data_IF_777809955010
#
_entry.id   IF_777809955010
#
_cell.length_a   1.000
_cell.length_b   1.000
_cell.length_c   1.000
_cell.angle_alpha   90.00
_cell.angle_beta   90.00
_cell.angle_gamma   90.00
#
_symmetry.space_group_name_H-M   'P 1'
#
loop_
_entity.id
_entity.type
_entity.pdbx_description
1 polymer ?
#
# COMPACT_ATOMS: atom_id res chain seq x y z
N UNK A 1 23.10 -6.75 -27.84
CA UNK A 1 24.28 -6.63 -27.10
C UNK A 1 23.35 -6.87 -25.61
N UNK A 2 24.30 -7.61 -24.96
CA UNK A 2 23.67 -8.12 -23.76
C UNK A 2 23.93 -6.86 -22.48
N UNK A 3 22.76 -5.98 -22.54
CA UNK A 3 23.34 -4.90 -21.59
C UNK A 3 23.38 -5.91 -19.88
N UNK A 4 24.30 -5.71 -19.29
CA UNK A 4 24.66 -6.37 -18.07
C UNK A 4 23.79 -5.48 -17.25
N UNK A 5 22.73 -6.19 -16.35
CA UNK A 5 21.81 -5.20 -16.08
C UNK A 5 22.68 -5.44 -14.62
N UNK A 6 22.80 -3.68 -14.34
CA UNK A 6 23.43 -3.67 -12.84
C UNK A 6 22.54 -3.92 -12.40
N UNK A 7 22.84 -5.07 -10.87
CA UNK A 7 21.85 -5.27 -10.37
C UNK A 7 21.99 -4.30 -9.11
N UNK A 8 22.01 -3.52 -8.85
CA UNK A 8 22.59 -2.45 -7.93
C UNK A 8 23.91 -3.15 -6.67
N UNK A 9 23.67 -2.16 -5.51
CA UNK A 9 24.51 -3.03 -4.17
C UNK A 9 23.56 -3.85 -3.98
N UNK A 10 23.86 -5.33 -2.70
CA UNK A 10 23.15 -6.14 -1.81
C UNK A 10 23.57 -5.93 -0.68
N UNK A 11 23.38 -5.69 0.40
CA UNK A 11 23.50 -4.88 1.27
C UNK A 11 22.67 -4.80 2.62
N UNK A 12 22.90 -4.81 4.21
CA UNK A 12 22.41 -5.66 5.15
C UNK A 12 21.41 -3.99 5.40
N UNK A 13 20.13 -4.88 5.57
CA UNK A 13 18.77 -3.76 5.97
C UNK A 13 19.57 -2.21 6.69
N UNK A 14 19.38 -1.12 6.28
CA UNK A 14 19.43 -0.03 7.35
C UNK A 14 18.89 0.65 8.69
N UNK A 15 17.74 -0.72 8.59
CA UNK A 15 17.52 -0.30 9.79
C UNK A 15 17.29 -1.46 10.82
N UNK A 16 16.66 -1.36 12.24
CA UNK A 16 16.83 -2.38 13.33
C UNK A 16 15.11 -3.01 13.43
N UNK A 17 14.95 -3.75 13.44
CA UNK A 17 13.37 -4.03 13.75
C UNK A 17 13.08 -3.80 15.37
N UNK A 18 11.99 -3.74 15.69
CA UNK A 18 11.21 -3.50 16.88
C UNK A 18 10.04 -4.63 17.35
N UNK A 19 9.87 -5.56 16.39
CA UNK A 19 9.23 -6.39 16.28
C UNK A 19 8.52 -6.99 18.15
N UNK A 20 9.53 -7.23 18.87
CA UNK A 20 9.27 -7.51 20.23
C UNK A 20 8.87 -6.94 20.86
N UNK A 21 8.69 -4.99 20.70
CA UNK A 21 8.24 -3.91 21.71
C UNK A 21 7.11 -3.42 20.88
N UNK A 22 7.05 -3.43 19.77
CA UNK A 22 5.78 -2.92 18.52
C UNK A 22 5.05 -3.39 17.57
N UNK A 23 4.20 -3.62 17.96
CA UNK A 23 2.85 -2.97 18.04
C UNK A 23 2.17 -3.03 19.01
N UNK A 24 1.50 -2.72 20.34
CA UNK A 24 1.35 -3.82 21.64
C UNK A 24 -0.01 -4.02 20.60
N UNK A 25 -0.59 -5.72 21.25
CA UNK A 25 -1.64 -6.30 20.73
C UNK A 25 -3.19 -5.34 21.27
N UNK A 26 -3.51 -5.70 20.95
CA UNK A 26 -5.08 -5.53 20.98
C UNK A 26 -6.38 -6.18 20.83
N UNK A 27 -5.90 -7.06 19.47
CA UNK A 27 -7.23 -8.17 19.23
C UNK A 27 -7.36 -8.58 20.46
N UNK A 28 -9.07 -9.01 20.25
CA UNK A 28 -10.11 -9.65 21.47
C UNK A 28 -8.73 -10.88 21.77
N UNK A 29 -9.64 -11.70 23.12
CA UNK A 29 -9.65 -12.69 23.43
C UNK A 29 -9.48 -13.54 22.36
N UNK A 30 -8.70 -14.93 22.11
CA UNK A 30 -8.88 -15.90 21.26
C UNK A 30 -8.72 -15.63 19.85
N UNK A 31 -8.28 -14.35 19.31
CA UNK A 31 -8.33 -13.73 17.95
C UNK A 31 -6.44 -12.45 17.94
N UNK A 32 -6.51 -12.89 16.89
CA UNK A 32 -5.07 -11.80 16.17
C UNK A 32 -5.54 -11.19 15.28
N UNK A 33 -4.61 -10.03 14.65
CA UNK A 33 -4.83 -9.33 13.62
C UNK A 33 -4.85 -10.29 12.82
N UNK A 34 -5.84 -9.73 11.77
CA UNK A 34 -5.68 -10.28 10.22
C UNK A 34 -4.87 -9.89 9.34
N UNK A 35 -4.88 -10.07 8.14
CA UNK A 35 -3.82 -9.34 6.72
C UNK A 35 -3.55 -7.94 7.24
N UNK A 36 -2.55 -7.33 7.85
CA UNK A 36 -2.33 -5.72 7.81
C UNK A 36 -2.31 -5.43 5.98
N UNK A 37 -2.94 -4.85 5.32
CA UNK A 37 -3.05 -4.44 4.27
C UNK A 37 -2.56 -2.83 3.65
N UNK A 38 -2.48 -2.31 4.66
CA UNK A 38 -2.14 -0.78 4.58
C UNK A 38 -1.72 0.17 5.59
N UNK A 39 -0.72 1.32 5.70
CA UNK A 39 -0.19 1.79 6.54
C UNK A 39 -0.78 3.18 5.89
N UNK A 40 -0.28 4.37 6.57
CA UNK A 40 -0.38 5.67 5.59
C UNK A 40 -0.01 6.84 7.32
N UNK A 41 1.25 6.98 7.14
CA UNK A 41 1.27 7.45 8.56
C UNK A 41 1.08 9.33 8.16
N UNK A 42 0.70 9.95 9.06
CA UNK A 42 -0.50 11.39 8.84
C UNK A 42 0.61 12.04 9.88
N UNK A 43 0.94 11.66 10.72
CA UNK A 43 1.69 12.27 11.60
C UNK A 43 2.60 11.32 12.50
N UNK A 44 3.82 11.39 13.71
CA UNK A 44 4.18 10.61 15.00
C UNK A 44 3.15 9.69 15.66
N UNK A 45 1.80 10.93 15.95
CA UNK A 45 1.15 10.82 17.19
C UNK A 45 -0.42 10.01 15.99
N UNK A 46 0.08 10.15 14.82
CA UNK A 46 -1.76 9.65 13.95
C UNK A 46 -0.82 8.35 12.85
N UNK A 47 -0.61 7.14 13.21
CA UNK A 47 -0.56 6.25 12.06
C UNK A 47 -1.89 5.64 11.92
N UNK A 48 -2.16 5.28 10.59
CA UNK A 48 -3.15 4.76 10.14
C UNK A 48 -2.94 3.26 9.68
N UNK A 49 -3.63 2.75 10.29
CA UNK A 49 -3.88 0.98 9.71
C UNK A 49 -4.86 0.12 9.27
N UNK A 50 -4.76 -0.23 8.11
CA UNK A 50 -5.93 -1.11 7.34
C UNK A 50 -5.65 -2.79 7.54
N UNK A 51 -6.76 -3.01 8.02
CA UNK A 51 -6.41 -4.73 8.42
C UNK A 51 -7.85 -5.23 7.78
N UNK A 52 -7.70 -6.54 7.38
CA UNK A 52 -8.84 -7.51 6.95
C UNK A 52 -9.43 -8.21 7.92
N UNK A 53 -9.63 -8.01 8.92
CA UNK A 53 -10.65 -8.26 10.41
C UNK A 53 -9.28 -8.86 11.30
N UNK A 54 -10.16 -9.36 12.08
CA UNK A 54 -9.38 -10.40 13.31
C UNK A 54 -9.41 -11.79 13.05
N UNK A 55 -8.38 -12.61 13.06
CA UNK A 55 -8.72 -13.89 12.85
C UNK A 55 -8.36 -15.15 14.10
N UNK A 56 -9.19 -15.98 14.27
CA UNK A 56 -9.16 -17.01 15.12
C UNK A 56 -7.72 -17.29 15.41
N UNK A 57 -7.31 -17.64 16.44
CA UNK A 57 -6.17 -18.03 16.86
C UNK A 57 -6.43 -19.83 17.41
N UNK A 58 -5.68 -20.56 16.72
CA UNK A 58 -6.11 -22.01 17.14
C UNK A 58 -5.66 -22.59 18.77
N UNK A 59 -6.41 -23.27 19.21
CA UNK A 59 -6.53 -24.01 20.63
C UNK A 59 -6.13 -25.56 20.24
N UNK A 60 -4.71 -25.80 21.25
CA UNK A 60 -4.02 -25.06 21.81
C UNK A 60 -3.09 -23.93 20.74
N UNK A 61 -2.47 -23.10 21.35
CA UNK A 61 -1.79 -21.92 20.54
C UNK A 61 -0.61 -22.37 20.18
N UNK A 62 -0.28 -22.37 19.02
CA UNK A 62 1.68 -22.91 19.22
C UNK A 62 2.69 -22.36 19.61
N UNK A 63 4.04 -22.71 20.42
CA UNK A 63 4.73 -22.50 21.46
C UNK A 63 5.48 -21.25 20.42
N UNK A 64 5.65 -21.27 19.23
CA UNK A 64 5.85 -20.04 19.14
C UNK A 64 5.11 -18.51 18.60
N UNK A 65 3.76 -18.51 19.01
CA UNK A 65 3.17 -17.68 19.33
C UNK A 65 3.95 -16.68 20.45
N UNK A 66 4.01 -15.19 19.98
CA UNK A 66 3.95 -13.99 20.70
C UNK A 66 2.73 -13.00 20.61
N UNK A 67 2.37 -12.43 21.07
CA UNK A 67 1.32 -11.19 21.86
C UNK A 67 2.21 -10.41 20.81
N UNK A 68 3.19 -9.92 20.79
CA UNK A 68 4.11 -9.18 20.11
C UNK A 68 4.20 -9.38 18.64
N UNK A 69 4.95 -10.36 18.53
CA UNK A 69 4.96 -11.08 16.85
C UNK A 69 3.56 -11.04 16.68
N UNK A 70 2.13 -11.23 16.74
CA UNK A 70 0.94 -10.53 16.41
C UNK A 70 0.82 -11.71 15.46
N UNK A 71 1.45 -12.89 15.11
CA UNK A 71 1.29 -13.55 13.91
C UNK A 71 1.49 -14.88 14.34
N UNK A 72 1.21 -16.13 13.76
CA UNK A 72 1.08 -16.94 13.49
C UNK A 72 1.77 -17.10 12.03
N UNK A 73 1.15 -16.53 10.96
CA UNK A 73 1.69 -16.09 9.86
C UNK A 73 0.72 -17.08 8.75
N UNK A 74 0.08 -16.57 7.76
CA UNK A 74 -0.62 -17.27 7.02
C UNK A 74 -0.61 -18.64 6.56
N UNK A 75 0.04 -19.84 6.40
CA UNK A 75 0.22 -21.09 6.64
C UNK A 75 -0.48 -21.38 8.01
N UNK A 76 -0.59 -20.77 9.15
CA UNK A 76 -1.31 -21.16 10.34
C UNK A 76 -2.32 -20.80 10.67
N UNK A 77 -2.80 -19.73 10.30
CA UNK A 77 -4.31 -19.04 10.22
C UNK A 77 -5.12 -19.30 9.16
N UNK A 78 -4.54 -19.91 7.70
CA UNK A 78 -5.35 -20.11 6.55
C UNK A 78 -6.23 -21.04 7.15
N UNK A 79 -7.86 -21.15 6.85
CA UNK A 79 -8.94 -21.39 6.96
C UNK A 79 -9.41 -21.49 8.34
N UNK A 80 -9.16 -20.14 9.05
CA UNK A 80 -9.39 -20.01 10.25
C UNK A 80 -11.11 -18.92 10.25
N UNK A 81 -11.40 -18.79 11.61
CA UNK A 81 -12.48 -18.34 11.19
C UNK A 81 -12.00 -16.11 11.14
N UNK A 82 -12.60 -15.49 10.53
CA UNK A 82 -12.31 -14.35 10.50
C UNK A 82 -13.45 -13.89 10.40
N UNK A 83 -13.13 -12.78 11.43
CA UNK A 83 -14.36 -11.45 11.73
C UNK A 83 -13.79 -10.00 11.35
N UNK A 84 -15.05 -9.52 10.71
CA UNK A 84 -15.20 -7.97 9.93
C UNK A 84 -14.86 -7.14 11.49
N UNK A 85 -13.61 -7.01 11.99
CA UNK A 85 -13.71 -5.79 12.82
C UNK A 85 -12.12 -5.35 13.27
N UNK A 86 -12.14 -4.51 13.75
CA UNK A 86 -11.14 -3.65 14.15
C UNK A 86 -10.52 -3.26 12.55
N UNK A 87 -11.39 -2.57 11.69
CA UNK A 87 -10.35 -2.66 10.32
C UNK A 87 -9.68 -1.30 9.69
N UNK A 88 -10.14 -0.80 10.31
CA UNK A 88 -9.29 0.27 10.33
C UNK A 88 -9.01 1.02 11.84
N UNK A 89 -7.62 1.30 12.29
CA UNK A 89 -7.25 1.60 13.56
C UNK A 89 -6.11 2.43 13.83
N UNK A 90 -6.10 3.70 14.56
CA UNK A 90 -4.87 4.68 14.66
C UNK A 90 -3.91 4.46 15.41
N UNK A 91 -2.71 4.46 15.71
CA UNK A 91 -1.24 4.05 16.81
C UNK A 91 -0.68 5.51 16.52
N UNK A 92 -0.10 5.74 17.58
CA UNK A 92 0.87 6.31 18.02
C UNK A 92 2.37 5.98 17.63
N UNK A 93 3.31 6.62 17.25
CA UNK A 93 4.68 5.93 17.23
C UNK A 93 5.34 4.68 18.55
N UNK A 94 4.86 5.10 19.27
CA UNK A 94 5.22 3.93 20.49
C UNK A 94 4.14 2.74 20.32
N UNK A 95 3.39 2.64 19.85
CA UNK A 95 2.04 1.53 19.27
C UNK A 95 1.11 1.54 19.98
N UNK A 96 0.76 2.46 20.52
CA UNK A 96 -0.06 2.59 21.48
C UNK A 96 -1.87 3.10 20.64
N UNK A 97 -2.61 2.05 20.49
CA UNK A 97 -3.88 2.34 20.13
C UNK A 97 -4.29 3.63 20.37
N UNK A 98 -4.93 4.37 19.79
CA UNK A 98 -5.43 5.66 19.75
C UNK A 98 -6.68 5.83 19.25
N UNK A 99 -7.40 5.32 18.59
CA UNK A 99 -8.63 5.16 17.91
C UNK A 99 -8.84 3.96 17.16
N UNK A 100 -9.92 3.63 17.13
CA UNK A 100 -10.85 2.22 16.13
C UNK A 100 -11.59 2.66 15.65
N UNK A 101 -11.78 2.16 14.25
CA UNK A 101 -13.49 2.83 13.45
C UNK A 101 -14.03 1.81 13.32
N UNK A 102 -14.37 1.22 14.51
CA UNK A 102 -14.88 -0.40 14.39
C UNK A 102 -16.32 -0.04 14.18
N UNK A 103 -17.47 1.44 14.14
CA UNK A 103 -18.38 1.59 13.29
C UNK A 103 -18.42 1.36 12.27
N UNK A 104 -17.49 1.73 11.47
CA UNK A 104 -17.29 0.71 10.14
C UNK A 104 -17.49 -0.22 9.46
N UNK A 105 -16.97 -1.03 10.61
CA UNK A 105 -16.57 -2.23 10.23
C UNK A 105 -17.84 -3.23 9.05
N UNK A 106 -19.07 -2.66 9.42
CA UNK A 106 -20.29 -3.51 8.74
C UNK A 106 -19.95 -2.85 7.47
N UNK A 107 -18.87 -2.10 6.93
CA UNK A 107 -18.84 -1.69 5.30
C UNK A 107 -18.01 -3.30 4.81
N UNK A 108 -17.44 -3.99 5.49
CA UNK A 108 -16.18 -4.65 4.81
C UNK A 108 -16.60 -6.12 4.99
N UNK A 109 -18.57 -6.45 5.79
CA UNK A 109 -18.91 -7.83 5.35
C UNK A 109 -19.69 -7.51 4.61
N UNK A 110 -19.25 -9.29 4.05
CA UNK A 110 -20.34 -9.71 2.85
C UNK A 110 -19.83 -10.04 1.92
N UNK A 111 -18.72 -9.78 2.19
CA UNK A 111 -17.27 -9.70 0.76
C UNK A 111 -16.84 -10.78 0.60
N UNK A 112 -16.56 -11.77 -0.24
CA UNK A 112 -16.04 -12.86 -0.55
C UNK A 112 -14.43 -12.58 -1.22
N UNK A 113 -13.61 -12.52 -0.24
CA UNK A 113 -11.86 -12.42 -0.58
C UNK A 113 -11.26 -11.60 0.72
N UNK A 114 -9.86 -11.28 0.04
CA UNK A 114 -9.58 -10.52 1.20
C UNK A 114 -10.07 -8.98 1.62
N UNK A 115 -10.40 -8.13 1.13
CA UNK A 115 -11.38 -7.02 1.59
C UNK A 115 -10.68 -5.41 1.71
N UNK A 116 -10.66 -4.87 2.47
CA UNK A 116 -9.98 -3.74 2.62
C UNK A 116 -8.79 -3.59 1.94
N UNK A 117 -8.16 -3.12 1.05
CA UNK A 117 -6.69 -2.78 0.18
C UNK A 117 -5.85 -2.13 0.58
N UNK A 118 -6.19 -0.77 0.61
CA UNK A 118 -5.60 0.91 0.83
C UNK A 118 -6.11 1.57 1.75
N UNK A 119 -5.55 2.25 2.25
CA UNK A 119 -5.70 3.13 2.98
C UNK A 119 -4.54 4.30 2.33
N UNK A 120 -5.34 5.75 2.41
CA UNK A 120 -4.38 6.91 2.00
C UNK A 120 -5.35 8.19 2.49
N UNK A 121 -4.37 9.59 2.00
CA UNK A 121 -4.85 10.68 1.84
C UNK A 121 -4.42 11.41 0.96
N UNK A 122 -5.27 12.22 0.51
CA UNK A 122 -4.45 13.04 -0.46
C UNK A 122 -3.70 14.76 0.44
N UNK A 123 -2.22 14.30 -0.12
CA UNK A 123 -1.69 15.56 -0.17
C UNK A 123 -2.64 17.20 -0.34
N UNK A 124 -3.27 17.23 -1.01
CA UNK A 124 -3.71 18.97 -1.37
C UNK A 124 -5.18 18.64 -0.50
N UNK A 125 -5.50 17.80 0.03
CA UNK A 125 -6.50 18.34 0.57
C UNK A 125 -6.43 18.98 1.85
N UNK A 126 -6.60 19.94 2.31
CA UNK A 126 -7.00 20.30 3.55
C UNK A 126 -7.70 19.66 4.48
N UNK A 127 -8.31 19.28 4.14
CA UNK A 127 -9.51 18.59 5.50
C UNK A 127 -9.07 17.03 5.42
N UNK A 128 -7.80 16.49 5.13
CA UNK A 128 -7.20 15.34 5.01
C UNK A 128 -8.39 14.27 5.24
N UNK A 129 -9.40 14.30 4.29
CA UNK A 129 -10.11 12.87 4.18
C UNK A 129 -9.25 11.70 4.67
N UNK A 130 -10.02 10.62 4.80
CA UNK A 130 -9.53 9.43 4.68
C UNK A 130 -10.14 8.48 3.46
N UNK A 131 -9.24 7.81 2.54
CA UNK A 131 -9.91 7.08 2.02
C UNK A 131 -9.65 5.79 2.07
N UNK A 132 -10.39 4.95 1.69
CA UNK A 132 -10.40 3.40 1.64
C UNK A 132 -11.15 2.46 0.71
N UNK A 133 -9.99 1.48 0.02
CA UNK A 133 -10.32 0.86 -1.32
C UNK A 133 -10.56 -0.28 -0.40
N UNK A 134 -11.78 -1.32 -0.36
CA UNK A 134 -12.30 -2.58 -0.67
C UNK A 134 -12.25 -2.97 -2.09
N UNK A 135 -10.92 -3.85 -2.17
CA UNK A 135 -10.80 -4.65 -3.69
C UNK A 135 -11.46 -5.29 -4.01
N UNK A 136 -12.01 -6.36 -2.58
CA UNK A 136 -13.32 -7.26 -3.36
C UNK A 136 -14.17 -6.91 -3.12
N UNK A 137 -14.92 -6.03 -2.48
CA UNK A 137 -16.31 -5.20 -2.02
C UNK A 137 -16.63 -4.43 -3.81
N UNK A 138 -14.90 -4.17 -4.32
CA UNK A 138 -15.11 -3.02 -5.70
C UNK A 138 -15.51 -1.97 -5.65
N UNK A 139 -14.71 -0.96 -4.59
CA UNK A 139 -15.49 0.37 -4.00
C UNK A 139 -14.73 1.54 -3.06
N UNK A 140 -14.45 2.16 -3.39
CA UNK A 140 -14.43 3.39 -2.56
C UNK A 140 -14.97 3.93 -1.82
N UNK A 141 -14.46 3.76 -0.06
CA UNK A 141 -15.18 4.73 0.99
C UNK A 141 -14.00 5.89 1.07
N UNK A 142 -14.78 6.65 1.51
CA UNK A 142 -13.99 8.37 1.94
C UNK A 142 -14.79 8.76 2.98
N UNK A 143 -14.07 9.01 3.92
CA UNK A 143 -14.43 9.24 5.41
C UNK A 143 -13.23 10.60 5.88
N UNK A 144 -14.22 11.28 6.53
CA UNK A 144 -14.47 12.20 7.30
C UNK A 144 -12.85 12.41 8.28
N UNK A 145 -11.89 12.80 8.94
CA UNK A 145 -10.31 12.82 8.89
C UNK A 145 -10.57 11.97 10.57
N UNK A 146 -11.06 12.59 11.26
CA UNK A 146 -11.82 11.66 12.80
C UNK A 146 -12.88 10.82 12.19
N UNK A 147 -12.95 10.26 11.23
CA UNK A 147 -14.01 9.14 11.18
C UNK A 147 -15.35 8.68 11.43
N UNK A 148 -15.88 10.50 12.04
CA UNK A 148 -16.95 10.22 12.42
C UNK A 148 -18.29 9.78 11.02
N UNK A 149 -17.86 10.73 9.59
CA UNK A 149 -18.96 10.79 8.37
C UNK A 149 -17.72 10.09 7.38
N UNK A 150 -18.73 9.03 6.78
CA UNK A 150 -18.73 8.28 5.80
C UNK A 150 -19.33 9.99 4.47
N UNK A 151 -18.59 10.40 3.66
CA UNK A 151 -18.35 11.65 2.81
C UNK A 151 -18.91 11.08 1.53
N UNK A 152 -17.91 10.43 0.59
CA UNK A 152 -18.90 9.47 -0.39
C UNK A 152 -18.42 8.35 -0.86
N UNK A 153 -18.64 7.52 -1.56
CA UNK A 153 -18.80 5.79 -2.09
C UNK A 153 -18.29 6.04 -3.29
N UNK A 154 -17.31 5.56 -3.99
CA UNK A 154 -16.84 5.76 -5.39
C UNK A 154 -17.41 4.14 -5.78
N UNK A 155 -18.12 3.42 -6.75
CA UNK A 155 -18.18 1.85 -7.15
C UNK A 155 -19.75 1.90 -6.26
N UNK A 156 -20.19 0.49 -6.78
CA UNK A 156 -21.57 -0.07 -5.94
C UNK A 156 -20.46 -1.67 -5.23
N UNK A 157 -21.15 -1.79 -3.93
CA UNK A 157 -20.52 -2.87 -2.93
C UNK A 157 -21.02 -4.24 -3.95
N UNK A 158 -20.16 -5.06 -3.89
CA UNK A 158 -20.20 -6.54 -4.39
C UNK A 158 -20.82 -6.18 -6.44
N UNK A 159 -20.78 -5.34 -6.55
CA UNK A 159 -20.85 -5.24 -8.18
C UNK A 159 -19.71 -5.03 -8.87
N UNK A 160 -19.01 -5.95 -9.37
CA UNK A 160 -18.08 -5.37 -10.69
C UNK A 160 -18.20 -5.32 -11.79
N UNK A 161 -17.67 -3.53 -12.17
CA UNK A 161 -18.02 -3.55 -13.37
C UNK A 161 -16.70 -2.64 -14.09
N UNK A 162 -16.67 -2.19 -15.67
CA UNK A 162 -15.99 -1.96 -16.48
C UNK A 162 -16.31 -0.25 -17.01
N UNK A 163 -17.57 -0.45 -16.36
CA UNK A 163 -17.85 1.24 -17.04
C UNK A 163 -17.63 2.56 -15.87
N UNK A 164 -18.43 3.64 -16.28
CA UNK A 164 -17.59 4.93 -16.01
C UNK A 164 -18.17 4.96 -14.26
N UNK A 165 -19.05 4.21 -13.32
CA UNK A 165 -19.07 4.04 -12.03
C UNK A 165 -18.79 3.20 -11.55
N UNK A 166 -18.64 1.85 -12.03
CA UNK A 166 -18.43 0.61 -11.17
C UNK A 166 -16.36 0.63 -11.67
N UNK A 167 -16.06 -0.23 -10.66
CA UNK A 167 -14.38 -1.09 -10.41
C UNK A 167 -14.60 -2.31 -10.63
N UNK A 168 -13.83 -3.26 -10.64
CA UNK A 168 -13.16 -4.23 -10.84
C UNK A 168 -12.16 -4.92 -10.22
N UNK A 169 -11.86 -4.47 -8.70
CA UNK A 169 -11.14 -4.80 -7.84
C UNK A 169 -9.84 -3.66 -7.56
N UNK A 170 -10.53 -2.55 -7.43
CA UNK A 170 -9.43 -1.51 -7.73
C UNK A 170 -8.40 -1.70 -6.47
N UNK A 171 -7.16 -0.97 -6.45
CA UNK A 171 -5.99 -1.53 -5.74
C UNK A 171 -5.32 -0.54 -5.54
N UNK A 172 -5.11 1.05 -6.12
CA UNK A 172 -4.60 2.18 -4.87
C UNK A 172 -5.17 3.27 -5.59
N UNK A 173 -4.56 4.74 -5.24
CA UNK A 173 -4.75 5.92 -5.53
C UNK A 173 -3.97 6.89 -5.77
N UNK A 174 -3.79 7.58 -6.42
CA UNK A 174 -2.75 8.70 -6.70
C UNK A 174 -3.51 9.99 -6.90
N UNK A 175 -3.10 11.00 -5.80
CA UNK A 175 -3.81 12.48 -6.05
C UNK A 175 -2.94 13.41 -7.20
N UNK A 176 -3.65 14.13 -7.73
CA UNK A 176 -3.33 14.96 -8.57
C UNK A 176 -3.66 16.50 -7.36
N UNK A 177 -2.97 18.04 -8.62
CA UNK A 177 -3.69 18.95 -7.58
C UNK A 177 -5.09 19.05 -7.81
N UNK A 178 -5.45 19.76 -7.02
CA UNK A 178 -6.74 20.89 -7.07
C UNK A 178 -7.80 19.59 -6.96
N UNK A 179 -7.45 18.25 -6.30
CA UNK A 179 -8.85 17.19 -5.93
C UNK A 179 -8.93 16.17 -6.76
N UNK A 180 -8.11 16.63 -8.44
CA UNK A 180 -8.08 15.22 -9.08
C UNK A 180 -7.58 13.90 -8.44
N UNK A 181 -8.04 13.02 -9.30
CA UNK A 181 -7.06 11.72 -8.77
C UNK A 181 -7.37 10.70 -9.70
N UNK A 182 -6.33 9.62 -9.35
CA UNK A 182 -6.05 8.42 -10.61
C UNK A 182 -6.41 7.19 -9.68
N UNK A 183 -7.49 6.25 -9.90
CA UNK A 183 -7.63 4.99 -9.36
C UNK A 183 -6.77 3.97 -10.32
N UNK A 184 -6.10 3.20 -10.04
CA UNK A 184 -5.83 1.46 -10.04
C UNK A 184 -6.83 0.45 -10.34
N UNK A 185 -7.83 0.46 -11.70
CA UNK A 185 -8.32 -0.83 -11.59
C UNK A 185 -7.90 -1.52 -12.11
N UNK A 186 -6.86 -2.70 -11.18
CA UNK A 186 -6.24 -3.35 -11.68
C UNK A 186 -6.07 -4.37 -11.55
N UNK A 187 -6.24 -5.35 -10.55
CA UNK A 187 -6.25 -6.81 -10.00
C UNK A 187 -7.57 -7.11 -10.77
N UNK A 188 -8.64 -6.76 -10.63
CA UNK A 188 -9.78 -7.68 -11.61
C UNK A 188 -9.55 -7.86 -12.92
N UNK A 189 -10.69 -7.42 -13.97
CA UNK A 189 -10.54 -7.78 -15.67
C UNK A 189 -10.39 -6.38 -16.32
N UNK A 190 -10.46 -5.27 -15.19
CA UNK A 190 -10.18 -4.21 -16.36
C UNK A 190 -8.95 -3.77 -16.95
N UNK A 191 -8.03 -3.74 -15.97
CA UNK A 191 -6.57 -3.10 -16.27
C UNK A 191 -6.24 -1.97 -16.43
N UNK A 192 -6.96 -1.12 -16.35
CA UNK A 192 -7.20 0.44 -16.17
C UNK A 192 -6.61 1.04 -15.47
N UNK A 193 -6.34 2.65 -15.61
CA UNK A 193 -5.89 3.66 -14.41
C UNK A 193 -7.42 4.67 -14.57
N UNK A 194 -7.70 4.78 -13.76
CA UNK A 194 -9.60 5.82 -14.36
C UNK A 194 -9.18 6.66 -13.61
N UNK A 195 -8.97 8.31 -14.10
CA UNK A 195 -8.86 9.79 -13.80
C UNK A 195 -9.88 10.05 -13.44
N UNK A 196 -10.48 10.84 -12.77
CA UNK A 196 -11.65 11.03 -11.56
C UNK A 196 -11.61 12.86 -11.14
N UNK A 197 -12.57 13.06 -11.20
CA UNK A 197 -12.57 14.96 -10.77
C UNK A 197 -12.51 14.44 -9.58
N UNK A 198 -12.33 15.61 -8.78
CA UNK A 198 -12.33 16.41 -7.73
C UNK A 198 -13.65 15.68 -6.74
N UNK A 199 -14.54 15.40 -7.46
CA UNK A 199 -15.97 15.49 -6.59
C UNK A 199 -16.59 13.84 -7.03
N UNK A 200 -15.55 12.76 -7.48
CA UNK A 200 -15.18 11.52 -7.60
C UNK A 200 -16.07 11.36 -9.51
N UNK A 201 -16.29 12.32 -9.80
CA UNK A 201 -16.99 11.94 -11.04
C UNK A 201 -15.78 11.65 -12.34
N UNK A 202 -16.17 10.07 -13.10
CA UNK A 202 -15.43 9.77 -14.06
C UNK A 202 -15.08 11.32 -15.00
N UNK A 203 -13.79 11.05 -15.36
CA UNK A 203 -13.19 11.55 -16.31
C UNK A 203 -12.79 11.07 -17.71
N UNK A 204 -11.69 10.25 -17.40
CA UNK A 204 -11.42 9.38 -18.52
C UNK A 204 -10.69 7.98 -18.19
N UNK A 205 -10.08 7.16 -19.23
CA UNK A 205 -9.11 6.37 -18.45
C UNK A 205 -7.85 6.21 -19.44
N UNK A 206 -6.48 5.32 -19.11
CA UNK A 206 -5.87 4.63 -19.87
C UNK A 206 -5.33 3.47 -19.51
N UNK A 207 -4.79 2.43 -20.77
CA UNK A 207 -4.79 1.49 -20.04
C UNK A 207 -6.01 0.37 -20.36
N UNK A 208 -5.57 -1.17 -20.56
CA UNK A 208 -5.77 -2.52 -21.11
C UNK A 208 -4.96 -3.63 -20.85
N UNK A 209 -6.14 -4.49 -20.68
CA UNK A 209 -5.01 -5.84 -20.36
C UNK A 209 -4.35 -6.23 -21.33
N UNK A 210 -2.76 -6.83 -20.91
CA UNK A 210 -1.41 -7.19 -21.97
C UNK A 210 -0.51 -6.66 -21.37
N UNK A 211 0.29 -7.06 -22.02
CA UNK A 211 1.85 -6.43 -21.71
C UNK A 211 2.91 -5.62 -22.23
N UNK A 212 2.30 -4.41 -23.35
CA UNK A 212 2.21 -3.80 -23.55
C UNK A 212 3.17 -2.37 -23.07
N UNK A 213 3.36 -0.98 -23.53
CA UNK A 213 3.75 0.19 -22.68
C UNK A 213 2.32 0.62 -22.18
N UNK A 214 1.34 0.58 -22.42
CA UNK A 214 0.05 1.22 -21.90
C UNK A 214 -0.78 -0.49 -21.81
N UNK A 215 -0.62 -1.08 -21.39
CA UNK A 215 -1.05 -2.68 -21.06
C UNK A 215 -0.85 -3.18 -19.94
N UNK A 216 -1.59 -3.76 -19.12
CA UNK A 216 -1.51 -3.91 -17.47
C UNK A 216 -1.99 -5.46 -17.26
N UNK A 217 -1.13 -6.24 -16.62
CA UNK A 217 -1.24 -7.73 -16.13
C UNK A 217 -2.04 -7.72 -15.01
N UNK A 218 -1.72 -6.98 -13.81
CA UNK A 218 -2.21 -6.38 -12.29
C UNK A 218 -1.65 -5.31 -11.77
N UNK A 219 -2.47 -3.93 -11.92
CA UNK A 219 -1.74 -2.70 -11.52
C UNK A 219 -1.98 -3.06 -10.09
N UNK A 220 -1.31 -2.49 -8.96
CA UNK A 220 -1.20 -3.06 -8.17
C UNK A 220 -1.25 -1.81 -6.73
N UNK A 221 0.13 -0.82 -6.85
CA UNK A 221 -0.05 0.39 -6.76
C UNK A 221 0.31 1.50 -7.76
N UNK A 222 0.16 2.59 -7.17
CA UNK A 222 0.54 4.07 -8.13
C UNK A 222 1.22 5.20 -6.77
N UNK A 223 2.03 5.66 -7.80
CA UNK A 223 2.52 6.81 -7.13
C UNK A 223 2.78 8.21 -7.88
N UNK A 224 2.67 9.26 -7.49
CA UNK A 224 3.26 10.36 -8.00
C UNK A 224 4.68 10.75 -7.66
N UNK A 225 5.38 11.15 -8.89
CA UNK A 225 6.85 11.48 -8.26
C UNK A 225 7.17 12.82 -8.85
N UNK A 226 8.34 13.63 -9.00
CA UNK A 226 8.96 14.44 -9.35
C UNK A 226 8.80 14.10 -11.17
N UNK A 227 8.71 15.91 -11.35
CA UNK A 227 8.23 16.08 -13.11
C UNK A 227 6.96 15.71 -13.72
N UNK A 228 6.08 14.89 -12.72
CA UNK A 228 4.45 14.96 -12.96
C UNK A 228 4.68 13.60 -13.52
N UNK A 229 5.84 12.51 -12.83
CA UNK A 229 5.86 11.26 -13.65
C UNK A 229 4.43 10.33 -12.47
N UNK A 230 3.76 9.25 -13.07
CA UNK A 230 3.33 8.46 -12.60
C UNK A 230 3.88 7.19 -12.73
N UNK A 231 4.56 6.59 -11.33
CA UNK A 231 4.71 5.02 -11.27
C UNK A 231 4.08 4.14 -10.98
N UNK A 232 3.61 3.26 -12.41
CA UNK A 232 2.42 2.50 -12.07
C UNK A 232 3.07 1.15 -12.13
N UNK A 233 3.09 0.58 -10.63
CA UNK A 233 3.46 -0.29 -10.24
C UNK A 233 2.54 -2.28 -10.82
N UNK A 234 3.18 -3.23 -11.71
CA UNK A 234 2.52 -4.09 -12.13
C UNK A 234 2.59 -5.30 -11.75
N UNK A 235 2.11 -5.79 -10.76
CA UNK A 235 2.46 -7.09 -9.42
C UNK A 235 2.95 -8.01 -10.37
N UNK A 236 1.70 -8.43 -11.51
CA UNK A 236 1.93 -10.00 -12.15
C UNK A 236 3.34 -9.91 -13.35
N UNK A 237 3.62 -8.62 -14.15
CA UNK A 237 4.70 -8.18 -14.68
C UNK A 237 5.75 -8.22 -14.53
N UNK A 238 5.31 -7.84 -12.61
CA UNK A 238 6.75 -8.17 -12.30
C UNK A 238 7.53 -6.46 -12.59
N UNK A 239 6.53 -5.64 -13.06
CA UNK A 239 7.69 -3.86 -12.99
C UNK A 239 6.95 -3.18 -12.48
N UNK A 240 7.37 -1.61 -13.21
CA UNK A 240 6.87 -0.90 -12.63
C UNK A 240 7.05 0.44 -14.32
N UNK A 241 6.00 0.52 -14.77
CA UNK A 241 5.72 1.32 -15.48
C UNK A 241 5.57 2.97 -15.29
N UNK A 242 6.38 3.85 -15.77
CA UNK A 242 7.06 4.95 -15.93
C UNK A 242 6.06 5.59 -16.91
N UNK A 243 4.98 6.74 -16.71
CA UNK A 243 4.25 7.80 -17.20
C UNK A 243 4.58 8.94 -16.77
N UNK A 244 4.73 9.69 -18.38
CA UNK A 244 5.06 11.57 -17.70
C UNK A 244 3.58 11.66 -18.49
N UNK A 245 3.02 12.78 -17.21
CA UNK A 245 2.03 13.59 -17.80
C UNK A 245 1.84 14.88 -18.40
N UNK A 246 1.59 14.78 -19.48
CA UNK A 246 2.06 15.79 -20.92
C UNK A 246 1.12 17.11 -20.14
N UNK A 247 -0.14 16.82 -19.93
CA UNK A 247 -0.80 18.37 -19.47
C UNK A 247 -0.87 18.40 -17.74
N UNK A 248 -0.74 19.68 -17.86
CA UNK A 248 -1.01 20.01 -16.21
C UNK A 248 -2.18 19.65 -15.46
N UNK A 249 -1.99 19.53 -14.54
CA UNK A 249 -3.71 19.28 -13.33
C UNK A 249 -3.98 20.79 -13.00
N UNK A 250 -3.27 21.32 -13.21
CA UNK A 250 -4.05 22.85 -12.96
C UNK A 250 -4.42 23.34 -14.24
N UNK A 251 -4.48 22.82 -15.55
CA UNK A 251 -5.32 23.29 -16.54
C UNK A 251 -6.64 22.37 -16.22
N UNK A 252 -8.00 23.32 -17.00
CA UNK A 252 -9.50 22.76 -17.27
C UNK A 252 -8.92 21.49 -18.14
N UNK A 253 -8.15 21.22 -18.86
CA UNK A 253 -8.10 19.99 -19.57
C UNK A 253 -7.19 19.17 -18.78
N UNK A 254 -7.49 17.96 -19.04
CA UNK A 254 -6.82 16.22 -18.42
C UNK A 254 -5.63 15.90 -18.61
N UNK A 255 -4.83 15.32 -17.77
CA UNK A 255 -3.44 14.98 -17.71
C UNK A 255 -3.65 13.65 -18.94
N UNK A 256 -2.99 14.28 -19.75
CA UNK A 256 -2.90 12.48 -20.78
C UNK A 256 -1.26 11.71 -20.36
N UNK A 257 -1.12 11.24 -20.14
CA UNK A 257 0.00 10.13 -19.79
C UNK A 257 0.91 9.18 -20.93
N UNK A 258 1.65 9.69 -21.54
CA UNK A 258 2.86 9.24 -22.25
C UNK A 258 3.46 8.34 -21.41
N UNK A 259 3.84 6.74 -22.19
CA UNK A 259 4.92 6.18 -21.47
C UNK A 259 6.40 6.46 -21.56
N UNK A 260 6.97 6.05 -20.74
CA UNK A 260 8.29 6.69 -20.50
C UNK A 260 9.62 5.53 -20.87
N UNK A 261 9.36 4.65 -19.86
CA UNK A 261 9.97 3.43 -19.78
C UNK A 261 9.14 2.64 -18.40
N UNK A 262 10.28 0.77 -18.49
CA UNK A 262 9.73 0.26 -17.51
C UNK A 262 11.03 -0.65 -16.83
N UNK A 263 10.84 -0.50 -15.42
CA UNK A 263 12.02 -1.24 -14.42
C UNK A 263 11.47 -2.42 -14.48
N UNK A 264 12.22 -3.32 -14.74
CA UNK A 264 11.87 -4.68 -14.64
C UNK A 264 12.62 -5.65 -14.02
N UNK A 265 12.46 -6.82 -13.59
CA UNK A 265 13.38 -7.33 -12.93
C UNK A 265 12.98 -7.79 -11.48
N UNK A 266 11.86 -7.55 -11.08
CA UNK A 266 11.38 -7.62 -9.73
C UNK A 266 10.81 -8.88 -9.63
N UNK A 267 10.25 -9.21 -8.47
CA UNK A 267 10.57 -10.67 -8.01
C UNK A 267 8.98 -10.89 -8.22
N UNK A 268 8.46 -10.56 -6.92
CA UNK A 268 6.29 -9.70 -7.22
C UNK A 268 6.29 -8.63 -6.26
N UNK A 269 6.06 -8.02 -6.71
CA UNK A 269 6.32 -6.04 -6.26
C UNK A 269 4.75 -6.06 -5.88
N UNK A 270 4.94 -5.16 -4.94
CA UNK A 270 3.73 -4.92 -4.13
C UNK A 270 3.63 -3.83 -4.00
N UNK A 271 4.54 -2.48 -3.12
CA UNK A 271 4.38 -1.23 -3.21
C UNK A 271 5.24 0.02 -3.65
N UNK A 272 5.03 0.31 -4.38
CA UNK A 272 5.76 1.78 -5.17
C UNK A 272 5.71 3.12 -3.73
N UNK A 273 7.05 3.35 -3.93
CA UNK A 273 7.07 4.23 -3.22
C UNK A 273 7.80 5.28 -3.23
N UNK A 274 7.61 6.62 -4.04
CA UNK A 274 8.70 7.36 -4.46
C UNK A 274 8.95 8.92 -3.43
N UNK A 275 10.12 9.08 -3.42
CA UNK A 275 10.61 10.62 -2.68
C UNK A 275 11.29 11.25 -3.99
N UNK A 276 11.62 12.63 -3.23
CA UNK A 276 12.18 13.54 -4.10
C UNK A 276 13.28 13.37 -5.24
N UNK A 277 14.14 11.76 -4.78
CA UNK A 277 15.33 11.60 -5.90
C UNK A 277 15.14 10.16 -5.88
N UNK A 278 14.16 9.25 -5.13
CA UNK A 278 14.65 8.13 -5.23
C UNK A 278 13.28 7.13 -5.30
N UNK A 279 13.26 6.02 -5.54
CA UNK A 279 12.04 5.10 -4.93
C UNK A 279 12.00 3.89 -4.53
N UNK A 280 11.42 3.27 -4.11
CA UNK A 280 11.18 2.12 -3.36
C UNK A 280 10.62 1.29 -3.29
N UNK A 281 10.26 -0.11 -3.95
CA UNK A 281 9.80 -1.23 -4.06
C UNK A 281 9.78 -2.20 -3.09
N UNK A 282 8.90 -2.95 -2.40
CA UNK A 282 8.69 -3.94 -1.54
C UNK A 282 8.08 -4.85 -2.75
N UNK A 283 8.82 -5.85 -2.56
CA UNK A 283 9.51 -7.02 -3.50
C UNK A 283 9.21 -8.41 -2.61
N UNK A 284 8.79 -9.32 -3.39
CA UNK A 284 8.68 -10.53 -2.75
C UNK A 284 9.78 -11.87 -3.74
N UNK A 285 9.83 -12.88 -3.12
CA UNK A 285 10.59 -13.84 -3.57
C UNK A 285 11.75 -13.73 -3.80
N UNK A 286 12.87 -13.55 -3.06
CA UNK A 286 12.47 -13.66 -1.54
C UNK A 286 12.01 -12.33 -1.11
N UNK A 287 11.15 -11.66 0.00
CA UNK A 287 10.80 -10.41 0.51
C UNK A 287 12.01 -9.71 0.79
N UNK A 288 11.77 -8.07 0.13
CA UNK A 288 13.14 -7.32 0.14
C UNK A 288 12.63 -6.28 0.01
N UNK A 289 13.39 -5.19 -0.15
CA UNK A 289 13.28 -3.65 -0.12
C UNK A 289 13.94 -3.23 -1.54
N UNK A 290 13.65 -2.73 -2.44
CA UNK A 290 14.51 -2.46 -3.62
C UNK A 290 14.43 -0.93 -3.85
N UNK A 291 15.72 -0.08 -3.62
CA UNK A 291 15.64 1.44 -4.03
C UNK A 291 16.18 1.26 -5.40
N UNK A 292 15.78 2.39 -6.39
CA UNK A 292 15.95 2.93 -7.25
C UNK A 292 16.03 4.18 -7.03
N UNK A 293 16.75 4.79 -8.23
CA UNK A 293 16.88 6.15 -9.13
C UNK A 293 15.54 6.47 -9.91
N UNK A 294 15.83 7.60 -9.77
CA UNK A 294 14.16 7.70 -10.61
C UNK A 294 14.51 7.74 -12.41
N UNK A 295 15.73 7.17 -12.66
CA UNK A 295 15.59 6.71 -13.87
C UNK A 295 16.16 5.36 -14.50
N UNK A 296 15.57 4.57 -13.24
CA UNK A 296 14.97 3.01 -13.08
C UNK A 296 16.33 2.38 -13.38
N UNK A 297 17.64 2.79 -12.71
CA UNK A 297 18.49 2.18 -12.37
C UNK A 297 18.25 1.49 -11.15
N UNK A 298 18.48 0.77 -10.55
CA UNK A 298 19.11 -0.02 -9.13
C UNK A 298 20.13 0.45 -8.84
N UNK A 299 19.83 0.74 -6.93
CA UNK A 299 20.33 1.59 -6.27
C UNK A 299 21.50 0.57 -5.02
N UNK A 300 20.51 0.00 -4.57
CA UNK A 300 20.51 -0.58 -3.22
C UNK A 300 19.23 -1.88 -3.13
N UNK A 301 19.70 -2.91 -2.93
CA UNK A 301 18.40 -3.73 -1.87
C UNK A 301 19.32 -4.45 -1.14
N UNK A 302 17.61 -4.43 -0.17
CA UNK A 302 18.33 -5.15 1.34
C UNK A 302 17.24 -6.15 1.03
N UNK A 303 17.44 -7.33 1.78
CA UNK A 303 16.39 -8.37 2.46
C UNK A 303 15.96 -7.98 3.74
N UNK A 304 14.57 -8.58 3.99
CA UNK A 304 13.70 -8.58 4.45
C UNK A 304 13.80 -9.80 5.61
N UNK A 305 13.70 -10.04 6.53
CA UNK A 305 14.29 -11.44 7.78
C UNK A 305 12.88 -12.74 6.81
N UNK A 306 13.37 -13.86 7.21
CA UNK A 306 11.73 -14.56 6.53
C UNK A 306 11.74 -15.69 7.15
N UNK A 307 12.55 -15.58 8.60
CA UNK A 307 12.65 -16.28 9.88
C UNK A 307 13.02 -15.35 11.22
N UNK A 308 12.64 -16.18 12.10
CA UNK A 308 12.94 -15.37 13.40
C UNK A 308 11.57 -14.62 13.90
N UNK A 309 11.49 -14.14 15.24
CA UNK A 309 10.28 -12.80 15.30
C UNK A 309 10.30 -11.61 14.49
N UNK A 310 11.08 -11.17 13.91
CA UNK A 310 10.97 -10.09 12.74
C UNK A 310 10.76 -10.57 11.41
N UNK A 311 10.28 -11.92 11.52
CA UNK A 311 10.38 -12.35 9.59
C UNK A 311 9.02 -11.81 8.89
N UNK A 312 9.37 -11.58 7.59
CA UNK A 312 8.05 -11.11 6.82
C UNK A 312 7.84 -12.50 5.79
N UNK A 313 6.53 -12.37 5.16
CA UNK A 313 5.81 -12.80 4.00
C UNK A 313 5.75 -12.10 3.09
N UNK A 314 4.94 -10.89 3.43
CA UNK A 314 4.84 -10.33 2.82
C UNK A 314 4.50 -8.52 2.98
N UNK A 315 5.62 -8.06 2.69
CA UNK A 315 5.73 -6.39 2.99
C UNK A 315 4.68 -6.23 2.51
N UNK A 316 3.44 -5.83 2.24
CA UNK A 316 2.65 -5.00 1.41
C UNK A 316 2.45 -3.75 1.46
N UNK A 317 2.68 -3.08 2.27
CA UNK A 317 2.57 -1.44 2.09
C UNK A 317 3.68 -1.07 2.94
N UNK A 318 4.07 0.57 2.67
CA UNK A 318 4.90 1.09 3.78
C UNK A 318 4.54 2.66 4.02
N UNK A 319 4.86 3.24 5.31
CA UNK A 319 5.09 4.56 5.00
C UNK A 319 6.17 4.96 6.20
N UNK A 320 6.72 6.01 6.13
CA UNK A 320 7.45 6.66 6.84
C UNK A 320 7.37 8.04 7.44
N UNK A 321 7.42 8.18 9.09
CA UNK A 321 7.45 9.24 9.84
C UNK A 321 8.31 10.49 9.75
N UNK A 322 8.18 11.42 10.61
CA UNK A 322 9.22 12.79 10.41
C UNK A 322 10.82 11.92 11.10
N UNK A 323 11.03 11.52 11.74
CA UNK A 323 12.04 10.73 12.25
C UNK A 323 12.47 9.72 11.35
N UNK A 324 12.06 9.32 10.20
CA UNK A 324 12.73 8.28 9.62
C UNK A 324 12.61 7.11 9.54
N UNK A 325 11.51 6.55 10.78
CA UNK A 325 11.09 5.48 11.41
C UNK A 325 10.34 4.81 9.98
N UNK A 326 10.08 3.40 9.64
CA UNK A 326 9.58 3.07 8.66
C UNK A 326 8.71 2.48 9.54
N UNK A 327 7.49 2.26 8.73
CA UNK A 327 6.42 1.25 9.13
C UNK A 327 5.91 0.84 8.08
N UNK A 328 5.77 -1.22 8.41
CA UNK A 328 5.15 -2.02 7.41
C UNK A 328 4.18 -2.45 7.72
N UNK A 329 3.52 -2.87 7.05
CA UNK A 329 2.26 -3.66 6.96
C UNK A 329 2.52 -5.59 6.48
N UNK A 330 1.96 -6.45 6.35
CA UNK A 330 2.13 -7.83 5.98
C UNK A 330 0.93 -8.26 5.99
N UNK A 331 0.48 -8.67 5.00
CA UNK A 331 -0.98 -8.94 4.59
C UNK A 331 -1.04 -10.55 5.02
N UNK A 332 0.04 -11.37 4.87
CA UNK A 332 -0.17 -12.51 5.43
C UNK A 332 0.16 -13.20 6.46
N UNK A 333 1.62 -12.55 7.02
CA UNK A 333 2.17 -12.67 8.71
C UNK A 333 0.86 -12.01 9.32
N UNK A 334 0.41 -11.14 8.63
CA UNK A 334 -0.76 -10.70 9.73
C UNK A 334 -0.75 -9.32 10.93
N UNK A 335 0.37 -8.56 10.56
CA UNK A 335 1.35 -7.82 11.70
C UNK A 335 1.78 -6.57 11.40
N UNK A 336 1.25 -5.27 11.52
CA UNK A 336 2.23 -4.17 11.31
C UNK A 336 3.48 -4.26 11.75
N UNK A 337 4.85 -3.85 11.38
CA UNK A 337 6.16 -3.22 12.28
C UNK A 337 6.57 -2.02 11.86
N UNK A 338 7.01 -1.69 13.02
CA UNK A 338 8.19 -0.68 12.76
C UNK A 338 9.67 -1.13 12.81
N UNK A 339 9.86 -0.06 12.04
CA UNK A 339 12.26 -0.83 11.70
C UNK A 339 12.52 1.42 11.77
N UNK A 340 13.38 0.78 12.93
CA UNK A 340 13.84 2.04 13.04
C UNK A 340 15.20 2.10 12.63
N UNK A 341 15.76 3.24 11.81
CA UNK A 341 17.26 3.93 11.32
C UNK A 341 18.20 3.38 12.46
N UNK A 342 18.93 2.67 11.71
CA UNK A 342 20.46 2.23 12.55
C UNK A 342 21.50 3.36 12.32
N UNK A 343 21.69 3.86 13.42
CA UNK A 343 22.80 4.66 14.08
C UNK A 343 23.75 4.51 12.91
N UNK A 344 24.35 3.46 12.28
CA UNK A 344 25.45 3.30 11.70
C UNK A 344 25.07 3.14 9.93
N UNK A 345 23.69 3.07 9.58
CA UNK A 345 23.31 3.08 8.46
C UNK A 345 23.91 4.30 7.33
N UNK A 346 24.24 4.10 6.35
CA UNK A 346 24.12 5.30 5.13
C UNK A 346 22.90 5.56 5.03
N UNK A 347 22.63 7.04 4.93
CA UNK A 347 21.63 7.80 5.07
C UNK A 347 20.88 7.71 3.45
N UNK A 348 21.78 7.72 2.82
CA UNK A 348 21.28 7.76 0.97
C UNK A 348 19.90 6.38 1.00
N UNK A 349 20.61 5.19 1.75
CA UNK A 349 19.73 3.79 1.86
C UNK A 349 18.67 4.24 2.50
N UNK A 350 18.20 4.71 3.78
CA UNK A 350 16.81 5.06 4.40
C UNK A 350 15.75 5.58 3.44
N UNK A 351 14.33 4.84 3.70
CA UNK A 351 13.47 5.28 2.91
C UNK A 351 12.76 6.56 3.18
N UNK A 352 13.12 7.52 2.36
CA UNK A 352 12.83 9.24 2.47
C UNK A 352 11.10 9.25 2.49
N UNK A 353 10.78 10.26 2.75
CA UNK A 353 9.79 10.80 3.31
C UNK A 353 8.78 10.71 1.30
N UNK A 354 7.80 10.24 1.16
CA UNK A 354 7.00 10.37 -0.03
C UNK A 354 7.04 12.06 -0.77
N UNK A 355 7.13 11.93 -1.61
CA UNK A 355 7.21 13.27 -2.79
C UNK A 355 5.34 13.60 -2.55
N UNK A 356 5.76 15.01 -2.56
CA UNK A 356 4.43 15.77 -2.58
C UNK A 356 4.53 16.60 -3.53
N UNK A 357 3.99 16.76 -4.39
CA UNK A 357 4.07 17.76 -5.60
C UNK A 357 3.49 19.09 -5.00
N UNK A 358 4.63 20.33 -5.80
CA UNK A 358 3.86 21.81 -4.88
C UNK A 358 3.12 22.39 -5.89
#
# INVERSE_FOLDING_TARGET
>A
MVFSQDTGIIGPSPYDFTTETWMKPFARDGFTWGGNSSVFVESNDRIFFLQRGETELPDPLPPEYTTFAGSLGWNVLRGRGRIWRNCIYIVDSDGNVKEVWDQWDHLFTGTNGPGPHRLTQSPYDPEKKVWVIDETGHIIYVFSNDGEHLLMTLGEKNVPGNDETHYHMPQDIAFLPHGKFLVADGLGNNRRIVVRNADGSYHSEFGEPGDGPHQFTSIHSLAMGPDEHLYALDRDARDVKVFQQTERADSDEYPSYDYVTTWEDLGLPLDVWVSEDSAWVTDLNPPKIVQFNLDGSREYTWPLPVEGPDFWIEMHSLGVDEDGNLYGTDNQAGRPQKLVPRSDADPEHIVQRQFVPR
#
